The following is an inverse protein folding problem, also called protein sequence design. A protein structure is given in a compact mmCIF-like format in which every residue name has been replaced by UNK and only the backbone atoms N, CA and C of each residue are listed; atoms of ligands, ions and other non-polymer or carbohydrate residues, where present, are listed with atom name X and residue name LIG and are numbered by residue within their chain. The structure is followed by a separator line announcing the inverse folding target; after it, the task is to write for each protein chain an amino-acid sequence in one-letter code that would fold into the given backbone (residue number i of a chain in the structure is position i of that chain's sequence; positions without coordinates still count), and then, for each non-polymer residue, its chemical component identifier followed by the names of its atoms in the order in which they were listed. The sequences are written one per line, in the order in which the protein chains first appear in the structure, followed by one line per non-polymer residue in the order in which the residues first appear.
data_IF_165577752967
#
_entry.id   IF_165577752967
#
_cell.length_a   1.000
_cell.length_b   1.000
_cell.length_c   1.000
_cell.angle_alpha   90.00
_cell.angle_beta   90.00
_cell.angle_gamma   90.00
#
_symmetry.space_group_name_H-M   'P 1'
#
loop_
_entity.id
_entity.type
_entity.pdbx_description
1 polymer ?
#
# COMPACT_ATOMS: atom_id res chain seq x y z
N UNK A 1 31.23 29.07 47.15
CA UNK A 1 30.53 29.70 46.03
C UNK A 1 29.29 29.86 47.81
N UNK A 2 29.12 31.77 47.59
CA UNK A 2 27.67 31.74 48.33
C UNK A 2 26.23 31.24 47.86
N UNK A 3 25.85 31.09 48.21
CA UNK A 3 23.72 30.00 47.75
C UNK A 3 23.29 31.15 46.81
N UNK A 4 23.23 32.76 46.58
CA UNK A 4 23.28 33.30 45.25
C UNK A 4 24.13 32.92 44.10
N UNK A 5 25.16 32.48 44.34
CA UNK A 5 25.78 31.62 42.96
C UNK A 5 25.62 30.72 42.43
N UNK A 6 25.42 29.86 43.39
CA UNK A 6 24.68 28.49 43.48
C UNK A 6 23.23 28.90 42.58
N UNK A 7 22.52 29.30 43.05
CA UNK A 7 21.33 29.89 42.43
C UNK A 7 21.53 30.04 40.53
N UNK A 8 22.38 31.03 40.94
CA UNK A 8 22.47 31.43 39.14
C UNK A 8 23.27 30.48 38.33
N UNK A 9 24.07 29.82 38.72
CA UNK A 9 24.70 28.44 38.42
C UNK A 9 23.85 27.69 37.64
N UNK A 10 22.57 27.23 39.08
CA UNK A 10 21.89 26.60 38.40
C UNK A 10 20.98 26.82 37.33
N UNK A 11 20.37 27.70 37.50
CA UNK A 11 19.24 29.00 36.63
C UNK A 11 20.26 28.41 35.26
N UNK A 12 21.31 28.88 34.59
CA UNK A 12 22.26 28.90 33.61
C UNK A 12 21.94 27.69 33.03
N UNK A 13 22.48 25.98 34.11
CA UNK A 13 22.38 25.26 33.52
C UNK A 13 21.09 24.64 33.04
N UNK A 14 19.35 24.98 34.06
CA UNK A 14 19.21 24.65 33.63
C UNK A 14 17.95 25.37 32.09
N UNK A 15 18.52 26.34 31.38
CA UNK A 15 18.24 27.36 30.44
C UNK A 15 19.09 26.51 29.45
N UNK A 16 20.37 26.27 30.04
CA UNK A 16 21.16 25.44 28.58
C UNK A 16 20.72 24.19 28.41
N UNK A 17 20.18 23.11 29.43
CA UNK A 17 19.56 22.37 28.99
C UNK A 17 17.83 22.50 28.14
N UNK A 18 17.72 23.20 29.08
CA UNK A 18 16.25 24.00 27.56
C UNK A 18 16.66 24.24 27.03
N UNK A 19 17.69 24.82 26.41
CA UNK A 19 17.96 25.29 24.80
C UNK A 19 18.52 24.05 24.21
N UNK A 20 19.35 23.11 24.94
CA UNK A 20 19.96 21.60 24.06
C UNK A 20 18.81 20.93 23.72
N UNK A 21 17.63 20.95 24.34
CA UNK A 21 16.28 20.38 24.58
C UNK A 21 15.35 20.49 22.74
N UNK A 22 15.30 21.84 23.30
CA UNK A 22 14.77 22.67 21.99
C UNK A 22 15.71 22.57 20.46
N UNK A 23 16.57 23.13 20.65
CA UNK A 23 17.39 22.72 19.29
C UNK A 23 18.21 21.29 19.11
N UNK A 24 18.12 20.89 19.50
CA UNK A 24 18.88 19.00 19.30
C UNK A 24 17.68 17.94 19.77
N UNK A 25 16.90 18.29 20.01
CA UNK A 25 15.75 17.04 20.04
C UNK A 25 14.46 17.29 19.45
N UNK A 26 14.25 19.11 19.88
CA UNK A 26 12.72 19.21 19.09
C UNK A 26 13.53 20.09 17.53
N UNK A 27 14.16 20.32 17.22
CA UNK A 27 14.79 20.55 16.09
C UNK A 27 14.77 19.49 15.24
N UNK A 28 14.25 18.79 15.10
CA UNK A 28 13.57 17.14 14.38
C UNK A 28 12.10 17.09 13.94
N UNK A 29 11.20 18.32 14.94
CA UNK A 29 9.99 18.02 13.82
C UNK A 29 9.84 18.99 13.34
N UNK A 30 10.78 19.92 12.54
CA UNK A 30 10.83 20.80 11.73
C UNK A 30 11.30 20.69 10.67
N UNK A 31 12.56 19.82 10.48
CA UNK A 31 13.49 19.80 9.51
C UNK A 31 13.46 19.29 8.30
N UNK A 32 13.94 19.97 7.21
CA UNK A 32 13.99 20.07 6.14
C UNK A 32 14.23 18.29 5.46
N UNK A 33 14.60 17.26 6.11
CA UNK A 33 14.40 15.97 6.16
C UNK A 33 13.00 15.36 6.31
N UNK A 34 11.82 15.81 7.88
CA UNK A 34 10.79 15.32 7.80
C UNK A 34 10.06 15.60 7.20
N UNK A 35 10.24 17.35 6.44
CA UNK A 35 9.13 17.82 5.48
C UNK A 35 9.86 17.26 3.84
N UNK A 36 10.45 16.56 3.62
CA UNK A 36 10.44 15.66 2.53
C UNK A 36 9.59 14.37 2.71
N UNK A 37 9.91 13.73 4.01
CA UNK A 37 9.50 12.34 4.11
C UNK A 37 7.71 12.69 4.23
N UNK A 38 6.99 14.01 4.87
CA UNK A 38 5.66 14.39 4.75
C UNK A 38 5.32 14.38 3.63
N UNK A 39 6.35 15.15 2.72
CA UNK A 39 5.78 15.57 0.86
C UNK A 39 5.70 13.95 0.03
N UNK A 40 6.55 13.28 0.46
CA UNK A 40 7.18 11.97 0.14
C UNK A 40 5.38 11.12 0.31
N UNK A 41 5.34 11.12 1.52
CA UNK A 41 4.08 9.76 2.01
C UNK A 41 2.83 10.57 1.74
N UNK A 42 2.46 12.43 1.47
CA UNK A 42 1.54 12.82 1.13
C UNK A 42 1.12 12.27 -0.55
N UNK A 43 2.78 12.27 -1.58
CA UNK A 43 2.30 11.87 -2.41
C UNK A 43 1.95 10.56 -2.90
N UNK A 44 2.59 9.52 -2.08
CA UNK A 44 2.19 7.99 -1.72
C UNK A 44 0.74 8.03 -1.41
N UNK A 45 0.18 8.64 -0.61
CA UNK A 45 -1.43 8.77 0.12
C UNK A 45 -2.46 8.87 -1.35
N UNK A 46 -1.65 10.48 -1.90
CA UNK A 46 -2.45 10.75 -3.23
C UNK A 46 -2.32 9.23 -4.27
N UNK A 47 -1.49 9.03 -4.90
CA UNK A 47 -1.04 7.47 -5.13
C UNK A 47 -2.30 6.51 -4.82
N UNK A 48 -2.50 6.06 -4.03
CA UNK A 48 -3.38 5.03 -3.13
C UNK A 48 -4.82 5.43 -3.52
N UNK A 49 -5.64 6.56 -3.30
CA UNK A 49 -6.68 6.54 -3.45
C UNK A 49 -7.24 6.90 -4.81
N UNK A 50 -8.12 5.78 -4.97
CA UNK A 50 -8.58 5.58 -6.30
C UNK A 50 -9.90 5.99 -6.14
N UNK A 51 -10.64 6.72 -6.98
CA UNK A 51 -12.33 6.74 -7.01
C UNK A 51 -12.94 5.47 -6.98
N UNK A 52 -13.96 5.13 -5.68
CA UNK A 52 -14.98 4.08 -5.86
C UNK A 52 -15.78 4.08 -6.26
N UNK A 53 -16.22 3.11 -7.16
CA UNK A 53 -17.38 2.85 -8.48
C UNK A 53 -17.16 3.50 -10.07
N UNK A 54 -15.44 3.71 -9.88
CA UNK A 54 -15.32 3.93 -11.41
C UNK A 54 -15.95 3.53 -12.54
N UNK A 55 -16.28 4.06 -13.27
CA UNK A 55 -16.78 3.15 -14.48
C UNK A 55 -16.00 4.09 -16.10
N UNK A 56 -15.54 3.14 -16.93
CA UNK A 56 -15.39 3.02 -18.27
C UNK A 56 -16.18 4.56 -19.21
N UNK A 57 -16.57 5.89 -19.19
CA UNK A 57 -17.37 6.31 -19.65
C UNK A 57 -17.22 6.81 -21.31
N UNK A 58 -15.93 6.73 -21.36
CA UNK A 58 -15.60 7.46 -23.02
C UNK A 58 -15.24 6.59 -23.91
N UNK A 59 -15.44 5.08 -23.83
CA UNK A 59 -14.80 4.16 -24.75
C UNK A 59 -15.38 2.67 -24.80
N UNK A 60 -15.49 2.31 -25.76
CA UNK A 60 -15.97 1.09 -26.25
C UNK A 60 -15.62 -0.36 -25.47
N UNK A 61 -14.13 0.03 -25.36
CA UNK A 61 -13.15 -1.06 -25.01
C UNK A 61 -14.20 -1.68 -23.45
N UNK A 62 -13.50 -3.10 -23.01
CA UNK A 62 -13.54 -3.46 -21.89
C UNK A 62 -12.89 -2.60 -20.56
N UNK A 63 -13.13 -2.85 -19.68
CA UNK A 63 -11.62 -2.70 -18.64
C UNK A 63 -10.36 -3.93 -18.79
N UNK A 64 -11.21 -4.70 -19.42
CA UNK A 64 -9.72 -6.32 -19.49
C UNK A 64 -8.68 -5.65 -20.78
N UNK A 65 -9.81 -5.36 -21.84
CA UNK A 65 -8.53 -4.72 -22.93
C UNK A 65 -7.77 -3.65 -22.91
N UNK A 66 -8.49 -2.63 -21.60
CA UNK A 66 -7.79 -1.45 -21.35
C UNK A 66 -6.63 -1.83 -20.45
N UNK A 67 -6.49 -3.07 -19.55
CA UNK A 67 -5.67 -3.54 -18.64
C UNK A 67 -4.30 -4.02 -19.74
N UNK A 68 -4.96 -4.94 -20.73
CA UNK A 68 -4.14 -6.04 -21.50
C UNK A 68 -3.33 -4.86 -22.16
N UNK A 69 -3.41 -3.77 -22.54
CA UNK A 69 -2.35 -2.77 -23.66
C UNK A 69 -1.70 -2.22 -22.48
N UNK A 70 -1.47 -1.99 -20.93
CA UNK A 70 -1.12 -1.81 -20.31
C UNK A 70 0.49 -2.38 -19.87
N UNK A 71 0.54 -3.68 -20.44
CA UNK A 71 1.78 -4.41 -20.42
C UNK A 71 3.06 -4.21 -21.08
N UNK A 72 4.20 -3.90 -20.69
CA UNK A 72 4.97 -3.33 -21.44
C UNK A 72 6.39 -4.23 -21.11
N UNK A 73 7.77 -3.99 -21.75
CA UNK A 73 9.25 -5.11 -21.48
C UNK A 73 9.68 -4.52 -19.84
N UNK A 74 9.06 -3.52 -19.54
CA UNK A 74 9.82 -3.51 -17.87
C UNK A 74 8.94 -2.62 -16.62
N UNK A 75 7.24 -2.29 -17.26
CA UNK A 75 5.99 -2.42 -16.50
C UNK A 75 4.70 -3.36 -16.93
N UNK A 76 3.87 -3.66 -15.59
CA UNK A 76 2.26 -4.49 -15.97
C UNK A 76 1.74 -3.44 -16.07
N UNK A 77 1.99 -2.30 -15.43
CA UNK A 77 1.07 -0.99 -15.54
C UNK A 77 1.46 0.05 -15.81
N UNK A 78 1.24 1.54 -16.22
CA UNK A 78 1.89 2.80 -16.07
C UNK A 78 1.80 3.38 -14.77
N UNK A 79 2.83 4.33 -14.60
CA UNK A 79 2.66 5.12 -13.23
C UNK A 79 1.50 5.77 -12.84
N UNK A 80 1.17 6.41 -13.88
CA UNK A 80 -0.36 7.11 -14.24
C UNK A 80 -1.40 6.28 -15.05
N UNK A 81 -2.10 5.44 -14.15
CA UNK A 81 -2.77 5.27 -14.57
C UNK A 81 -4.57 5.38 -14.32
N UNK A 82 -5.16 6.06 -15.05
CA UNK A 82 -6.67 6.62 -14.58
C UNK A 82 -7.71 5.67 -14.33
N UNK A 83 -7.53 4.70 -15.43
CA UNK A 83 -8.43 3.82 -15.55
C UNK A 83 -8.03 2.41 -14.73
N UNK A 84 -7.58 2.47 -13.79
CA UNK A 84 -7.31 1.48 -12.71
C UNK A 84 -8.33 1.12 -11.67
N UNK A 85 -8.53 2.50 -11.08
CA UNK A 85 -10.02 2.19 -10.74
C UNK A 85 -11.35 1.55 -10.78
N UNK A 86 -11.67 1.88 -12.22
CA UNK A 86 -12.65 0.90 -13.34
C UNK A 86 -12.77 -0.37 -13.14
N UNK A 87 -10.91 -0.86 -13.48
CA UNK A 87 -10.51 -2.32 -13.38
C UNK A 87 -10.58 -2.46 -12.09
N UNK A 88 -10.21 -2.64 -11.17
CA UNK A 88 -10.47 -2.98 -9.78
C UNK A 88 -12.23 -2.83 -9.64
N UNK A 89 -13.25 -1.87 -9.97
CA UNK A 89 -14.06 -2.00 -9.79
C UNK A 89 -15.00 -3.06 -10.47
N UNK A 90 -14.39 -3.20 -11.64
CA UNK A 90 -15.49 -4.30 -12.86
C UNK A 90 -14.56 -5.91 -12.03
N UNK A 91 -13.10 -5.78 -11.51
CA UNK A 91 -12.77 -6.71 -10.69
C UNK A 91 -13.56 -6.99 -9.61
N UNK A 92 -14.32 -6.67 -8.74
CA UNK A 92 -14.90 -6.57 -7.39
C UNK A 92 -16.59 -7.14 -8.06
N UNK A 93 -17.12 -6.81 -8.96
CA UNK A 93 -18.47 -6.44 -9.96
C UNK A 93 -18.79 -7.67 -10.23
N UNK A 94 -17.98 -7.67 -11.38
CA UNK A 94 -17.98 -8.98 -12.82
C UNK A 94 -18.66 -10.12 -12.22
N UNK A 95 -19.79 -10.77 -13.10
CA UNK A 95 -20.56 -11.69 -12.82
C UNK A 95 -19.55 -12.93 -13.31
N UNK A 96 -19.63 -13.82 -12.56
CA UNK A 96 -18.96 -15.29 -12.99
C UNK A 96 -19.66 -15.99 -13.80
N UNK A 97 -18.97 -16.34 -14.42
CA UNK A 97 -19.85 -17.45 -15.34
C UNK A 97 -19.23 -18.41 -15.07
N UNK A 98 -18.38 -18.97 -14.96
CA UNK A 98 -17.38 -19.92 -14.97
C UNK A 98 -16.26 -20.70 -13.80
N UNK A 99 -16.33 -21.24 -13.16
CA UNK A 99 -15.34 -22.27 -11.84
C UNK A 99 -14.64 -23.17 -12.57
N UNK A 100 -13.08 -22.78 -12.13
CA UNK A 100 -12.95 -24.50 -12.14
C UNK A 100 -11.51 -24.42 -11.32
N UNK A 101 -10.58 -25.55 -11.31
CA UNK A 101 -9.33 -25.80 -10.26
C UNK A 101 -8.44 -25.09 -10.46
N UNK A 102 -7.33 -24.35 -10.17
CA UNK A 102 -6.13 -23.94 -10.98
C UNK A 102 -5.43 -25.23 -11.13
N UNK A 103 -4.80 -25.66 -12.98
CA UNK A 103 -4.20 -26.76 -12.58
C UNK A 103 -3.08 -26.79 -12.32
N UNK A 104 -2.44 -25.76 -11.75
CA UNK A 104 -0.74 -25.89 -11.35
C UNK A 104 -0.78 -25.46 -10.12
N UNK A 105 0.38 -26.08 -8.95
CA UNK A 105 0.67 -25.28 -8.00
C UNK A 105 0.40 -25.87 -6.62
N UNK A 106 0.89 -25.75 -5.41
CA UNK A 106 0.77 -26.72 -3.92
C UNK A 106 -0.21 -25.82 -3.69
N UNK A 107 -0.74 -24.89 -3.83
CA UNK A 107 -1.48 -23.97 -2.63
C UNK A 107 -3.18 -24.25 -3.10
N UNK A 108 -3.80 -24.14 -2.74
CA UNK A 108 -5.18 -23.94 -2.95
C UNK A 108 -5.89 -22.63 -4.09
N UNK A 109 -6.42 -22.92 -4.93
CA UNK A 109 -6.67 -21.25 -5.83
C UNK A 109 -7.74 -21.96 -7.32
N UNK A 110 -8.68 -21.11 -7.37
CA UNK A 110 -9.74 -21.51 -8.79
C UNK A 110 -9.37 -20.47 -9.61
N UNK A 111 -9.49 -20.87 -10.84
CA UNK A 111 -9.71 -19.94 -12.16
C UNK A 111 -11.20 -19.80 -12.03
N UNK A 112 -11.57 -18.43 -12.18
CA UNK A 112 -12.74 -17.98 -12.37
C UNK A 112 -12.91 -17.56 -13.70
N UNK A 113 -13.71 -17.47 -14.57
CA UNK A 113 -13.68 -16.68 -16.00
C UNK A 113 -15.32 -16.24 -15.79
N UNK A 114 -14.98 -14.40 -15.67
CA UNK A 114 -16.10 -13.37 -15.56
C UNK A 114 -16.07 -12.81 -16.59
N UNK A 115 -17.78 -12.29 -16.64
CA UNK A 115 -17.94 -11.93 -18.03
C UNK A 115 -17.24 -11.08 -18.94
N UNK A 116 -17.59 -11.53 -19.94
CA UNK A 116 -16.53 -11.09 -21.16
C UNK A 116 -15.56 -11.79 -21.53
N UNK A 117 -15.43 -13.13 -20.64
CA UNK A 117 -14.74 -14.08 -20.84
C UNK A 117 -13.09 -13.82 -20.24
N UNK A 118 -13.06 -12.74 -18.82
CA UNK A 118 -12.11 -12.79 -18.59
C UNK A 118 -11.63 -13.37 -17.29
N UNK A 119 -10.24 -14.30 -17.26
CA UNK A 119 -9.59 -15.08 -16.36
C UNK A 119 -8.99 -14.54 -15.63
N UNK A 120 -9.72 -15.15 -14.22
CA UNK A 120 -8.72 -14.38 -12.90
C UNK A 120 -8.69 -15.60 -11.64
N UNK A 121 -7.86 -15.13 -10.91
CA UNK A 121 -7.44 -16.34 -10.33
C UNK A 121 -7.70 -15.16 -8.96
N UNK A 122 -8.35 -16.54 -8.18
CA UNK A 122 -8.71 -16.21 -7.32
C UNK A 122 -8.26 -17.33 -5.86
N UNK A 123 -7.80 -16.39 -4.76
CA UNK A 123 -7.37 -17.18 -3.84
C UNK A 123 -8.33 -16.61 -2.34
N UNK A 124 -8.63 -18.48 -1.71
CA UNK A 124 -9.41 -18.28 -0.69
C UNK A 124 -9.14 -18.00 0.53
N UNK A 125 -9.33 -17.03 1.54
CA UNK A 125 -9.16 -16.60 2.73
C UNK A 125 -8.67 -18.15 3.31
N UNK A 126 -7.28 -18.20 3.73
CA UNK A 126 -7.38 -19.33 4.79
C UNK A 126 -6.80 -18.65 6.17
N UNK A 127 -6.71 -17.39 6.80
CA UNK A 127 -6.29 -17.60 8.03
C UNK A 127 -7.21 -16.07 8.34
N UNK A 128 -7.31 -15.64 9.68
CA UNK A 128 -7.60 -14.58 10.47
C UNK A 128 -6.67 -13.77 10.11
N UNK A 129 -7.46 -11.89 9.95
CA UNK A 129 -6.04 -10.60 10.31
C UNK A 129 -5.41 -11.03 10.91
N UNK A 130 -4.91 -11.61 12.78
CA UNK A 130 -4.51 -11.30 13.17
C UNK A 130 -3.50 -12.19 13.78
N UNK A 131 -3.87 -13.69 12.23
CA UNK A 131 -3.00 -14.66 12.69
C UNK A 131 -1.62 -14.91 12.38
N UNK A 132 -0.37 -15.67 13.10
CA UNK A 132 1.04 -15.53 12.70
C UNK A 132 1.10 -16.48 12.29
N UNK A 133 1.66 -16.76 10.94
CA UNK A 133 2.49 -17.87 10.78
C UNK A 133 3.90 -18.40 11.17
N UNK A 134 3.40 -19.41 11.90
CA UNK A 134 4.97 -19.76 12.50
C UNK A 134 5.39 -21.07 12.13
N UNK A 135 6.69 -21.30 11.88
CA UNK A 135 7.88 -21.97 11.53
C UNK A 135 9.08 -21.04 10.37
N UNK A 136 9.15 -22.19 9.08
CA UNK A 136 10.20 -21.89 8.31
C UNK A 136 9.58 -20.88 7.22
N UNK A 137 10.02 -19.60 6.59
CA UNK A 137 10.06 -18.48 6.16
C UNK A 137 9.08 -18.74 5.11
N UNK A 138 8.99 -19.45 4.78
CA UNK A 138 8.07 -20.37 3.57
C UNK A 138 6.93 -21.13 4.24
N UNK A 139 6.73 -21.00 5.27
CA UNK A 139 5.57 -22.31 5.60
C UNK A 139 4.29 -21.36 5.71
N UNK A 140 2.94 -21.89 5.50
CA UNK A 140 1.61 -21.62 5.48
C UNK A 140 1.14 -21.55 4.64
N UNK A 141 -0.02 -20.75 4.48
CA UNK A 141 -1.16 -20.99 2.98
C UNK A 141 -0.75 -19.60 2.01
N UNK A 142 -1.25 -19.47 0.99
CA UNK A 142 -1.61 -18.42 0.46
C UNK A 142 -2.20 -17.97 1.05
N UNK A 143 -1.90 -16.08 1.24
CA UNK A 143 -2.78 -15.27 2.02
C UNK A 143 -3.46 -14.14 0.88
N UNK A 144 -4.64 -14.38 0.80
CA UNK A 144 -5.66 -13.60 0.32
C UNK A 144 -5.46 -11.90 0.57
N UNK A 145 -5.11 -11.48 1.42
CA UNK A 145 -4.80 -9.97 2.06
C UNK A 145 -3.58 -9.79 1.82
N UNK A 146 -2.56 -10.44 1.73
CA UNK A 146 -0.76 -10.06 1.08
C UNK A 146 -1.15 -9.87 -0.30
N UNK A 147 -1.72 -10.94 -1.90
CA UNK A 147 -1.71 -9.90 -2.87
C UNK A 147 -2.44 -9.03 -2.83
N UNK A 148 -3.52 -8.78 -2.28
CA UNK A 148 -3.86 -7.20 -2.75
C UNK A 148 -3.05 -6.32 -1.94
N UNK A 149 -2.60 -6.31 -0.63
CA UNK A 149 -1.78 -5.52 -0.02
C UNK A 149 -0.34 -5.14 -0.82
N UNK A 150 -0.16 -6.46 -1.58
CA UNK A 150 1.62 -6.64 -2.16
C UNK A 150 1.17 -5.85 -3.84
N UNK A 151 -0.09 -5.80 -3.78
CA UNK A 151 -0.54 -4.91 -5.54
C UNK A 151 -0.47 -3.72 -5.02
N UNK A 152 -1.04 -3.26 -3.61
CA UNK A 152 -0.79 -1.88 -3.53
C UNK A 152 0.43 -1.04 -3.10
N UNK A 153 0.86 -1.89 -2.57
CA UNK A 153 2.54 -1.39 -2.20
C UNK A 153 3.45 -1.45 -3.61
N UNK A 154 3.35 -1.73 -4.21
CA UNK A 154 3.60 -2.03 -5.60
C UNK A 154 3.61 -0.48 -6.50
N UNK A 155 2.64 0.11 -6.05
CA UNK A 155 1.91 1.15 -6.73
C UNK A 155 2.82 2.51 -6.00
N UNK A 156 3.43 2.38 -5.04
CA UNK A 156 4.01 3.32 -4.09
C UNK A 156 5.23 3.63 -4.45
#
# INVERSE_FOLDING_TARGET
MKLKQRLVVLCAVLLLLGLAKIFLLDGGEGSAASRRDLRAFRKMEAGLSLPRGAHLTHTLQSPWEIASQWVGPREVYPEETPELAAVLTSLSSARIERADVGYKGTQLKALLVLDGGQKVVFKPKRYSRDYVVEGEPYAGYDRHNAEVAAFHLDRI
#
